data_IF_269422053469
#
_entry.id   IF_269422053469
#
_cell.length_a   1.000
_cell.length_b   1.000
_cell.length_c   1.000
_cell.angle_alpha   90.00
_cell.angle_beta   90.00
_cell.angle_gamma   90.00
#
_symmetry.space_group_name_H-M   'P 1'
#
loop_
_entity.id
_entity.type
_entity.pdbx_description
1 polymer ?
#
# COMPACT_ATOMS: atom_id res chain seq x y z
N UNK A 1 18.46 -20.13 -22.43
CA UNK A 1 17.79 -20.71 -21.50
C UNK A 1 17.26 -19.43 -20.83
N UNK A 2 15.77 -18.82 -20.85
CA UNK A 2 15.27 -18.06 -20.10
C UNK A 2 15.26 -18.15 -18.60
N UNK A 3 15.88 -17.95 -17.78
CA UNK A 3 16.21 -18.26 -16.21
C UNK A 3 14.90 -17.09 -16.01
N UNK A 4 13.85 -17.91 -15.29
CA UNK A 4 12.53 -17.53 -14.64
C UNK A 4 13.14 -16.60 -13.17
N UNK A 5 13.18 -15.33 -13.55
CA UNK A 5 13.51 -14.65 -12.18
C UNK A 5 12.60 -14.80 -11.23
N UNK A 6 12.46 -15.04 -9.85
CA UNK A 6 11.88 -15.47 -8.82
C UNK A 6 11.86 -14.22 -8.20
N UNK A 7 10.91 -13.14 -8.19
CA UNK A 7 10.64 -12.06 -7.29
C UNK A 7 10.05 -12.24 -6.16
N UNK A 8 10.04 -11.66 -4.92
CA UNK A 8 8.93 -11.27 -3.74
C UNK A 8 7.97 -10.56 -4.39
N UNK A 9 6.99 -10.71 -2.93
CA UNK A 9 5.67 -10.10 -3.65
C UNK A 9 5.57 -8.41 -3.51
N UNK A 10 7.15 -7.96 -2.68
CA UNK A 10 7.41 -6.37 -2.36
C UNK A 10 8.28 -6.10 -3.45
N UNK A 11 8.69 -6.65 -4.15
CA UNK A 11 9.83 -6.49 -5.50
C UNK A 11 9.12 -6.34 -6.64
N UNK A 12 8.10 -7.01 -6.76
CA UNK A 12 7.10 -6.95 -7.74
C UNK A 12 5.78 -5.40 -7.15
N UNK A 13 5.64 -5.18 -6.21
CA UNK A 13 5.09 -3.88 -5.81
C UNK A 13 5.45 -3.08 -6.12
N UNK A 14 6.72 -2.78 -6.05
CA UNK A 14 7.98 -1.41 -5.59
C UNK A 14 8.16 -1.68 -7.45
N UNK A 15 8.55 -2.59 -8.40
CA UNK A 15 8.52 -2.43 -9.97
C UNK A 15 7.20 -1.91 -10.74
N UNK A 16 6.04 -2.49 -10.05
CA UNK A 16 4.68 -2.28 -10.47
C UNK A 16 5.15 -0.42 -10.37
N UNK A 17 5.23 -0.02 -9.34
CA UNK A 17 4.89 1.35 -8.48
C UNK A 17 6.22 2.11 -9.56
N UNK A 18 7.50 1.31 -10.08
CA UNK A 18 8.61 2.33 -10.68
C UNK A 18 7.89 2.34 -12.21
N UNK A 19 7.43 1.28 -12.70
CA UNK A 19 6.54 1.07 -14.26
C UNK A 19 5.66 2.38 -14.49
N UNK A 20 4.97 3.37 -13.32
CA UNK A 20 3.99 4.25 -13.60
C UNK A 20 5.16 5.37 -13.19
N UNK A 21 6.17 5.22 -13.00
CA UNK A 21 6.82 6.52 -12.28
C UNK A 21 6.55 7.43 -11.57
N UNK A 22 6.32 6.80 -10.48
CA UNK A 22 6.15 6.61 -9.04
C UNK A 22 7.42 7.74 -8.80
N UNK A 23 7.29 8.92 -8.04
CA UNK A 23 8.43 9.85 -7.28
C UNK A 23 8.05 9.81 -6.10
N UNK A 24 6.98 9.39 -5.69
CA UNK A 24 6.91 9.67 -3.93
C UNK A 24 6.16 8.56 -3.13
N UNK A 25 6.67 8.32 -2.65
CA UNK A 25 5.37 7.10 -1.58
C UNK A 25 5.70 7.70 -0.46
N UNK A 26 4.37 7.86 0.46
CA UNK A 26 4.08 8.17 1.93
C UNK A 26 3.74 6.72 2.90
N UNK A 27 4.10 6.78 4.09
CA UNK A 27 4.01 5.64 4.03
C UNK A 27 4.28 5.70 5.97
N UNK A 28 3.95 4.55 6.93
CA UNK A 28 4.59 3.88 8.17
C UNK A 28 5.09 2.46 8.10
N UNK A 29 5.95 2.57 8.60
CA UNK A 29 6.41 0.94 8.47
C UNK A 29 5.74 0.26 9.48
N UNK A 30 6.15 -0.70 9.18
CA UNK A 30 5.34 -1.97 9.56
C UNK A 30 5.47 -3.40 9.03
N UNK A 31 4.70 -4.66 10.14
CA UNK A 31 5.71 -5.48 9.74
C UNK A 31 4.57 -5.83 8.59
N UNK A 32 3.53 -5.88 8.64
CA UNK A 32 2.27 -6.13 6.97
C UNK A 32 3.15 -6.01 5.74
N UNK A 33 3.79 -4.91 5.89
CA UNK A 33 4.27 -4.81 4.72
C UNK A 33 5.86 -4.30 4.25
N UNK A 34 6.77 -5.18 5.38
CA UNK A 34 8.20 -4.80 5.50
C UNK A 34 8.54 -5.60 4.07
N UNK A 35 8.18 -6.14 3.57
CA UNK A 35 8.63 -6.71 2.06
C UNK A 35 8.58 -5.44 1.14
N UNK A 36 8.14 -5.01 1.31
CA UNK A 36 7.91 -3.97 0.65
C UNK A 36 8.81 -2.45 0.69
N UNK A 37 8.38 -2.15 2.03
CA UNK A 37 9.49 -1.42 2.57
C UNK A 37 11.20 -1.37 2.20
N UNK A 38 11.15 -2.72 2.34
CA UNK A 38 12.84 -3.71 2.55
C UNK A 38 12.85 -3.18 0.39
N UNK A 39 12.31 -3.45 -0.20
CA UNK A 39 12.15 -3.16 -1.69
C UNK A 39 12.45 -1.68 -1.83
N UNK A 40 11.68 -0.92 -1.47
CA UNK A 40 11.69 0.76 -1.85
C UNK A 40 13.13 1.45 -0.92
N UNK A 41 13.82 0.35 -0.29
CA UNK A 41 14.76 1.10 0.37
C UNK A 41 16.14 0.72 -0.96
N UNK A 42 16.00 -0.22 -1.60
CA UNK A 42 16.68 -0.28 -2.81
C UNK A 42 16.47 0.17 -3.84
N UNK A 43 14.93 1.02 -3.84
CA UNK A 43 14.53 2.00 -5.11
C UNK A 43 14.91 3.09 -4.87
N UNK A 44 16.13 3.34 -6.65
CA UNK A 44 16.46 4.75 -5.80
C UNK A 44 15.57 5.81 -6.49
N UNK A 45 14.96 5.93 -7.64
CA UNK A 45 13.93 6.87 -8.50
C UNK A 45 12.55 6.74 -7.41
N UNK A 46 12.45 6.41 -6.74
CA UNK A 46 11.23 6.75 -5.88
C UNK A 46 11.45 6.92 -4.53
N UNK A 47 10.94 8.31 -3.92
CA UNK A 47 11.38 8.66 -2.68
C UNK A 47 10.25 8.64 -1.60
N UNK A 48 11.05 7.12 -0.46
CA UNK A 48 9.86 6.97 0.53
C UNK A 48 9.80 8.36 1.80
N UNK A 49 8.40 8.57 2.48
CA UNK A 49 8.52 10.09 3.03
C UNK A 49 7.72 9.02 4.03
N UNK A 50 8.62 9.14 5.39
CA UNK A 50 7.71 8.41 6.63
C UNK A 50 6.98 9.52 7.36
N UNK A 51 5.93 8.63 7.73
CA UNK A 51 4.73 9.59 8.43
C UNK A 51 5.02 9.00 9.90
N UNK A 52 3.84 9.39 10.97
CA UNK A 52 3.95 8.74 12.20
C UNK A 52 2.48 8.41 12.72
N UNK A 53 1.45 8.72 10.91
CA UNK A 53 0.36 7.93 11.22
C UNK A 53 -0.15 7.85 9.78
N UNK A 54 -0.96 6.54 9.74
CA UNK A 54 -1.59 6.78 7.84
C UNK A 54 -2.29 7.60 7.77
N UNK A 55 -3.31 8.01 8.97
CA UNK A 55 -4.32 8.67 8.40
C UNK A 55 -3.73 10.15 7.60
N UNK A 56 -2.45 10.93 8.34
CA UNK A 56 -1.10 11.71 7.89
C UNK A 56 -0.93 11.42 6.84
N UNK A 57 -0.33 10.00 6.12
CA UNK A 57 0.12 10.02 5.04
C UNK A 57 -1.24 10.29 3.74
N UNK A 58 -1.92 9.51 4.17
CA UNK A 58 -3.37 9.56 3.21
C UNK A 58 -3.67 11.11 2.80
N UNK A 59 -3.57 12.24 4.19
CA UNK A 59 -3.95 13.52 3.53
C UNK A 59 -2.63 13.90 2.90
N UNK A 60 -1.00 13.30 2.99
CA UNK A 60 -0.07 13.71 2.27
C UNK A 60 -0.44 13.51 0.89
N UNK A 61 -0.53 12.39 0.65
CA UNK A 61 -0.93 11.43 -0.88
C UNK A 61 -2.17 12.72 -1.50
N UNK A 62 -3.12 12.58 -0.59
CA UNK A 62 -4.18 13.69 -1.37
C UNK A 62 -3.80 14.90 -1.68
N UNK A 63 -2.88 15.29 -1.23
CA UNK A 63 -1.69 16.60 -1.25
C UNK A 63 -1.16 16.61 -2.49
N UNK A 64 -0.53 15.43 -2.35
CA UNK A 64 0.21 15.09 -3.37
C UNK A 64 -0.34 15.59 -5.06
N UNK A 65 -1.01 14.45 -4.83
CA UNK A 65 -2.02 14.23 -6.05
C UNK A 65 -2.51 15.55 -6.45
N UNK A 66 -3.18 16.24 -5.72
CA UNK A 66 -3.55 17.74 -6.35
C UNK A 66 -2.64 18.80 -7.12
N UNK A 67 -1.00 18.69 -6.11
CA UNK A 67 -0.21 19.58 -6.75
C UNK A 67 0.49 19.38 -7.85
N UNK A 68 0.63 18.03 -7.86
CA UNK A 68 1.86 17.22 -9.41
C UNK A 68 0.52 16.80 -9.71
N UNK A 69 -0.78 16.45 -9.98
CA UNK A 69 -1.45 15.91 -10.86
C UNK A 69 -0.81 14.63 -11.19
N UNK A 70 -0.36 13.84 -10.29
CA UNK A 70 0.40 12.39 -10.22
C UNK A 70 -0.56 11.82 -9.68
N UNK A 71 -0.21 10.51 -9.51
CA UNK A 71 -1.16 9.55 -8.38
C UNK A 71 -0.71 9.93 -6.78
N UNK A 72 -0.71 10.01 -5.82
CA UNK A 72 -0.51 10.08 -4.70
C UNK A 72 -0.28 8.66 -3.90
N UNK A 73 0.89 8.17 -3.36
CA UNK A 73 0.81 6.98 -3.27
C UNK A 73 1.06 6.94 -1.84
N UNK A 74 0.03 5.71 -0.45
CA UNK A 74 0.23 6.18 0.88
C UNK A 74 0.35 4.24 0.91
N UNK A 75 1.06 3.93 1.96
CA UNK A 75 1.36 2.57 2.11
C UNK A 75 1.08 2.44 4.06
N UNK A 76 0.26 1.61 4.05
CA UNK A 76 -0.05 1.48 5.68
C UNK A 76 1.08 0.27 6.39
N UNK A 77 1.51 0.38 7.14
CA UNK A 77 2.32 -0.08 8.19
C UNK A 77 2.16 -1.41 8.54
N UNK A 78 0.42 -1.59 9.08
CA UNK A 78 0.41 -2.31 9.52
C UNK A 78 -1.31 -3.18 9.13
N UNK A 79 -1.49 -4.34 8.73
CA UNK A 79 -3.30 -4.62 8.41
C UNK A 79 -3.57 -4.03 9.70
N UNK A 80 -5.31 -4.48 9.75
CA UNK A 80 -6.30 -3.79 10.19
C UNK A 80 -6.06 -2.61 10.87
N UNK A 81 -5.56 -1.97 12.10
CA UNK A 81 -5.59 -0.81 12.52
C UNK A 81 -4.74 0.36 11.10
N UNK A 82 -3.78 -0.53 10.57
CA UNK A 82 -3.12 0.49 9.46
C UNK A 82 -3.64 0.90 8.53
N UNK A 83 -4.74 -0.10 7.96
CA UNK A 83 -5.55 0.15 7.12
C UNK A 83 -7.12 0.81 7.54
N UNK A 84 -7.28 0.79 8.76
CA UNK A 84 -8.46 1.60 9.36
C UNK A 84 -7.65 3.46 9.48
N UNK A 85 -6.86 3.31 9.67
CA UNK A 85 -6.26 4.80 10.07
C UNK A 85 -6.28 5.33 8.18
N UNK A 86 -6.22 4.56 7.35
CA UNK A 86 -6.19 5.56 6.13
C UNK A 86 -7.29 5.59 5.56
N UNK A 87 -8.36 5.16 6.12
CA UNK A 87 -9.77 5.94 5.70
C UNK A 87 -10.65 7.33 5.51
N UNK A 88 -10.22 8.27 6.50
CA UNK A 88 -10.51 8.95 6.63
C UNK A 88 -9.49 10.30 5.27
N UNK A 89 -8.59 9.87 4.79
CA UNK A 89 -7.69 10.59 3.74
C UNK A 89 -8.28 9.72 2.56
N UNK A 90 -8.41 8.83 2.38
CA UNK A 90 -8.59 7.90 1.69
C UNK A 90 -10.35 8.04 1.20
N UNK A 91 -11.18 8.67 1.95
CA UNK A 91 -12.59 8.97 1.99
C UNK A 91 -12.88 10.61 1.33
N UNK A 92 -11.64 11.67 1.65
CA UNK A 92 -11.84 12.84 1.19
C UNK A 92 -10.89 12.68 -0.02
N UNK A 93 -10.32 11.99 -0.32
CA UNK A 93 -9.41 12.09 -1.39
C UNK A 93 -10.60 11.70 -2.51
N UNK A 94 -11.16 10.82 -2.48
CA UNK A 94 -12.37 10.06 -3.19
C UNK A 94 -13.33 11.38 -3.43
N UNK A 95 -14.14 12.23 -2.47
CA UNK A 95 -14.83 13.24 -1.89
C UNK A 95 -14.04 14.38 -3.59
N UNK A 96 -13.11 14.59 -3.37
CA UNK A 96 -12.30 15.98 -3.92
C UNK A 96 -11.87 14.79 -5.58
N UNK A 97 -12.00 13.60 -5.85
CA UNK A 97 -11.64 13.09 -6.90
C UNK A 97 -10.51 13.22 -7.31
N UNK A 98 -9.50 13.68 -5.90
CA UNK A 98 -7.94 12.83 -6.56
C UNK A 98 -7.38 11.61 -6.55
N UNK A 99 -6.62 11.16 -6.93
CA UNK A 99 -6.25 10.05 -7.79
C UNK A 99 -4.78 9.57 -6.69
N UNK A 100 -5.69 8.87 -5.93
CA UNK A 100 -4.81 8.16 -4.95
C UNK A 100 -4.84 7.01 -4.74
N UNK A 101 -3.72 5.94 -4.37
CA UNK A 101 -3.52 4.78 -4.63
C UNK A 101 -2.97 4.69 -2.89
N UNK A 102 -4.06 3.62 -2.25
CA UNK A 102 -3.68 2.90 -1.19
C UNK A 102 -2.90 1.71 -0.92
N UNK A 103 -2.57 1.47 -0.54
CA UNK A 103 -1.69 0.03 -0.05
C UNK A 103 -1.83 -0.34 1.34
N UNK A 104 -1.97 -1.38 1.87
CA UNK A 104 -2.29 -1.77 2.84
C UNK A 104 -1.91 -3.38 3.00
N UNK A 105 -1.31 -3.46 3.99
CA UNK A 105 -0.95 -5.06 4.22
C UNK A 105 -2.48 -6.04 4.72
N UNK A 106 -1.96 -7.14 4.60
CA UNK A 106 -3.15 -8.04 4.79
C UNK A 106 -2.87 -9.22 5.92
N UNK A 107 -3.25 -10.09 6.36
CA UNK A 107 -2.91 -11.26 7.03
C UNK A 107 -2.06 -12.13 6.74
N UNK A 108 -0.92 -13.21 6.93
CA UNK A 108 -0.32 -13.97 6.38
C UNK A 108 -1.25 -14.99 5.46
N UNK A 109 -0.85 -15.54 4.30
CA UNK A 109 -2.26 -16.94 3.47
C UNK A 109 -1.95 -17.73 4.68
N UNK A 110 -0.89 -18.06 5.33
CA UNK A 110 -0.27 -19.33 6.48
C UNK A 110 -0.86 -18.70 7.02
N UNK A 111 -1.45 -17.85 7.96
CA UNK A 111 -2.61 -17.60 9.36
C UNK A 111 -3.37 -17.29 9.20
N UNK A 112 -3.93 -17.43 7.93
CA UNK A 112 -5.69 -17.20 7.02
C UNK A 112 -6.99 -18.09 8.45
N UNK A 113 -6.55 -17.93 9.69
CA UNK A 113 -7.61 -18.32 10.91
C UNK A 113 -8.92 -17.45 10.88
N UNK A 114 -10.03 -17.61 11.53
CA UNK A 114 -11.15 -17.07 11.93
C UNK A 114 -10.27 -16.45 12.92
N UNK A 115 -10.65 -15.24 12.88
CA UNK A 115 -10.03 -13.99 14.16
C UNK A 115 -8.99 -14.15 14.29
N UNK A 116 -7.84 -13.66 13.11
CA UNK A 116 -6.34 -13.58 13.38
C UNK A 116 -6.24 -11.94 13.70
N UNK A 117 -5.30 -12.11 14.37
CA UNK A 117 -4.68 -10.99 15.32
C UNK A 117 -4.68 -9.53 13.74
N UNK A 118 -5.17 -8.89 14.79
CA UNK A 118 -5.35 -7.35 13.84
C UNK A 118 -6.05 -7.74 12.00
N UNK A 119 -6.70 -8.81 11.90
CA UNK A 119 -7.46 -9.25 10.93
C UNK A 119 -8.64 -8.55 10.80
N UNK A 120 -9.10 -7.90 9.63
CA UNK A 120 -10.11 -7.32 9.05
C UNK A 120 -10.61 -7.26 8.15
N UNK A 121 -11.98 -7.50 7.57
CA UNK A 121 -12.47 -7.12 6.02
C UNK A 121 -12.21 -5.89 6.06
N UNK A 122 -10.90 -5.81 5.06
CA UNK A 122 -10.28 -4.47 4.44
C UNK A 122 -11.40 -4.23 3.06
N UNK A 123 -11.82 -5.46 2.51
CA UNK A 123 -12.03 -4.80 1.00
C UNK A 123 -13.58 -4.22 1.23
N UNK A 124 -14.20 -4.82 1.92
CA UNK A 124 -15.80 -4.06 2.29
C UNK A 124 -15.62 -2.48 3.00
N UNK A 125 -14.30 -2.43 4.19
CA UNK A 125 -14.09 -1.42 4.71
C UNK A 125 -13.73 -0.41 3.46
N UNK A 126 -12.91 -0.72 2.39
CA UNK A 126 -12.77 0.25 1.37
C UNK A 126 -13.70 0.43 0.17
N UNK A 127 -14.82 -0.52 0.00
CA UNK A 127 -15.39 -0.81 -1.29
C UNK A 127 -16.37 0.94 -1.38
N UNK A 128 -16.67 1.53 -0.08
CA UNK A 128 -18.03 2.91 -0.39
C UNK A 128 -17.01 4.06 -0.44
N UNK A 129 -15.42 4.16 -0.21
CA UNK A 129 -14.83 5.13 -0.31
C UNK A 129 -13.64 5.22 -1.13
N UNK A 130 -13.90 4.16 -2.65
CA UNK A 130 -13.32 4.01 -3.31
C UNK A 130 -13.68 4.00 -4.74
N UNK A 131 -12.80 4.10 -5.69
CA UNK A 131 -13.85 3.62 -7.69
C UNK A 131 -13.07 1.90 -7.50
N UNK A 132 -12.18 0.98 -6.91
CA UNK A 132 -12.00 0.09 -7.11
C UNK A 132 -10.92 -0.12 -5.52
N UNK A 133 -11.77 -1.56 -4.99
CA UNK A 133 -11.41 -1.91 -4.07
C UNK A 133 -10.54 -3.58 -4.60
N UNK A 134 -9.24 -4.09 -4.38
CA UNK A 134 -8.41 -5.24 -4.65
C UNK A 134 -7.77 -6.16 -3.95
N UNK A 135 -8.34 -7.00 -3.27
CA UNK A 135 -7.54 -7.96 -2.19
C UNK A 135 -6.34 -8.61 -3.92
N UNK A 136 -4.96 -8.64 -3.70
CA UNK A 136 -3.93 -9.04 -4.47
C UNK A 136 -3.79 -10.07 -3.56
N UNK A 137 -3.37 -11.50 -3.75
CA UNK A 137 -2.76 -12.78 -2.85
C UNK A 137 -1.56 -12.50 -3.92
N UNK A 138 -0.36 -12.02 -3.16
CA UNK A 138 0.87 -12.81 -3.32
C UNK A 138 1.15 -13.99 -3.05
N UNK A 139 1.32 -15.33 -3.09
CA UNK A 139 1.82 -16.67 -2.48
C UNK A 139 3.36 -16.99 -3.09
N UNK A 140 4.00 -16.25 -2.00
CA UNK A 140 5.43 -17.24 -2.40
C UNK A 140 5.35 -18.64 -2.00
N UNK A 141 5.93 -19.76 -3.14
CA UNK A 141 5.93 -20.73 -3.40
C UNK A 141 7.09 -21.09 -2.70
N UNK A 142 7.34 -21.71 -1.46
CA UNK A 142 7.95 -22.36 -0.92
C UNK A 142 8.41 -23.26 -1.98
N UNK A 143 9.88 -23.46 -2.58
CA UNK A 143 10.39 -24.11 -3.53
C UNK A 143 11.29 -25.08 -2.47
#
# INVERSE_FOLDING_TARGET
>A
MNKSIKLKGGEIAVQALSREKTKHVFGLIGSATMEIFDALYHEKDIKFIGVRDERTGSHMADGYARASNRPGIILAGQNGPGATNLVTGIAQAAAAFSPVVSIAGFISTKDKVKDAFQGIDQQSLFEPITKKTKGVMITISDS
#
